data_IF_876382989033
#
_entry.id   IF_876382989033
#
_cell.length_a   1.000
_cell.length_b   1.000
_cell.length_c   1.000
_cell.angle_alpha   90.00
_cell.angle_beta   90.00
_cell.angle_gamma   90.00
#
_symmetry.space_group_name_H-M   'P 1'
#
loop_
_entity.id
_entity.type
_entity.pdbx_description
1 polymer ?
#
# COMPACT_ATOMS: atom_id res chain seq x y z
N UNK A 1 23.80 10.33 -2.79
CA UNK A 1 23.77 9.03 -1.92
C UNK A 1 23.17 8.32 -1.83
N UNK A 2 22.70 7.06 -1.85
CA UNK A 2 21.73 6.53 -1.38
C UNK A 2 21.58 6.40 -0.12
N UNK A 3 20.31 7.05 0.81
CA UNK A 3 19.70 6.36 2.19
C UNK A 3 19.69 5.66 2.61
N UNK A 4 20.84 4.57 3.24
CA UNK A 4 19.77 3.43 4.19
C UNK A 4 18.53 4.12 5.15
N UNK A 5 18.66 5.00 5.74
CA UNK A 5 17.71 5.40 6.50
C UNK A 5 16.56 5.51 5.42
N UNK A 6 16.07 6.14 4.79
CA UNK A 6 15.23 6.46 3.78
C UNK A 6 14.84 4.93 2.92
N UNK A 7 15.66 4.10 2.46
CA UNK A 7 15.38 2.62 2.77
C UNK A 7 14.25 1.69 3.86
N UNK A 8 14.99 1.74 5.05
CA UNK A 8 14.09 1.73 6.08
C UNK A 8 13.18 1.41 6.63
N UNK A 9 13.15 3.52 6.32
CA UNK A 9 11.59 4.28 6.43
C UNK A 9 10.69 3.47 5.47
N UNK A 10 10.82 2.94 4.03
CA UNK A 10 9.94 2.63 3.26
C UNK A 10 9.47 1.20 3.25
N UNK A 11 10.76 0.85 4.09
CA UNK A 11 10.33 -0.76 4.33
C UNK A 11 9.21 -0.99 5.57
N UNK A 12 9.87 -0.21 6.27
CA UNK A 12 8.13 -0.03 7.54
C UNK A 12 6.63 0.82 7.06
N UNK A 13 6.94 1.76 6.20
CA UNK A 13 5.69 1.93 5.66
C UNK A 13 5.01 1.13 5.36
N UNK A 14 5.88 -0.16 3.91
CA UNK A 14 4.93 -1.41 3.09
C UNK A 14 4.34 -2.15 4.52
N UNK A 15 4.98 -2.09 5.27
CA UNK A 15 4.70 -3.15 7.03
C UNK A 15 3.22 -2.53 7.92
N UNK A 16 3.54 -0.99 7.66
CA UNK A 16 2.70 -0.45 8.84
C UNK A 16 1.30 -0.24 7.30
N UNK A 17 1.57 0.22 6.19
CA UNK A 17 0.32 -0.06 5.15
C UNK A 17 -0.56 -1.55 5.32
N UNK A 18 0.17 -2.55 5.64
CA UNK A 18 -0.88 -3.86 5.55
C UNK A 18 -1.09 -4.46 7.33
N UNK A 19 -0.69 -3.76 7.81
CA UNK A 19 -0.93 -3.77 9.47
C UNK A 19 -2.26 -2.58 9.67
N UNK A 20 -2.44 -1.16 8.61
CA UNK A 20 -3.53 -0.62 9.00
C UNK A 20 -4.44 -1.62 8.09
N UNK A 21 -4.48 -1.88 7.04
CA UNK A 21 -5.24 -2.74 6.42
C UNK A 21 -6.03 -3.72 7.10
N UNK A 22 -4.99 -4.61 7.40
CA UNK A 22 -5.43 -5.57 8.17
C UNK A 22 -6.48 -5.17 9.82
N UNK A 23 -6.05 -4.69 10.25
CA UNK A 23 -6.30 -3.98 11.51
C UNK A 23 -7.69 -2.72 10.90
N UNK A 24 -7.60 -2.55 10.34
CA UNK A 24 -8.68 -1.42 9.53
C UNK A 24 -8.94 -0.12 10.31
N UNK A 25 -7.51 0.28 10.62
CA UNK A 25 -6.80 1.28 11.16
C UNK A 25 -7.10 2.67 10.16
N UNK A 26 -8.04 2.97 9.65
CA UNK A 26 -8.79 4.28 8.57
C UNK A 26 -7.65 5.56 8.99
N UNK A 27 -7.41 5.50 9.99
CA UNK A 27 -6.76 7.23 10.51
C UNK A 27 -5.41 6.60 10.00
N UNK A 28 -4.76 6.06 11.00
CA UNK A 28 -3.43 5.67 10.11
C UNK A 28 -3.13 5.53 8.87
N UNK A 29 -3.77 4.63 8.43
CA UNK A 29 -3.80 4.56 6.95
C UNK A 29 -4.29 5.59 5.92
N UNK A 30 -5.22 6.65 6.21
CA UNK A 30 -5.05 7.78 5.62
C UNK A 30 -4.12 8.52 5.95
N UNK A 31 -3.00 8.82 6.83
CA UNK A 31 -2.36 9.72 7.32
C UNK A 31 -0.68 9.21 6.62
N UNK A 32 -0.59 8.10 5.86
CA UNK A 32 0.25 7.71 5.05
C UNK A 32 0.36 8.01 2.79
N UNK A 33 -1.30 8.59 3.31
CA UNK A 33 -1.53 8.91 1.86
C UNK A 33 -1.73 10.46 1.56
N UNK A 34 -1.06 10.91 0.52
CA UNK A 34 -1.53 12.12 0.06
C UNK A 34 -2.87 12.34 -0.67
N UNK A 35 -3.64 13.28 -0.21
CA UNK A 35 -5.15 13.86 -0.54
C UNK A 35 -5.43 13.60 -1.77
N UNK A 36 -4.38 13.67 -2.52
CA UNK A 36 -4.97 12.88 -4.36
C UNK A 36 -4.28 11.86 -4.96
N UNK A 37 -4.08 10.86 -3.70
CA UNK A 37 -3.73 9.36 -3.66
C UNK A 37 -4.75 8.45 -4.59
N UNK A 38 -4.62 7.74 -5.29
CA UNK A 38 -5.36 6.96 -6.11
C UNK A 38 -4.43 5.51 -5.99
N UNK A 39 -5.81 4.80 -5.69
CA UNK A 39 -5.33 3.14 -6.30
C UNK A 39 -5.87 2.31 -7.46
N UNK A 40 -5.08 2.08 -7.86
CA UNK A 40 -5.47 0.96 -9.14
C UNK A 40 -5.42 -0.56 -8.98
N UNK A 41 -6.92 -0.81 -9.14
CA UNK A 41 -6.78 -2.51 -9.18
C UNK A 41 -6.36 -3.26 -10.04
N UNK A 42 -6.48 -4.67 -9.90
CA UNK A 42 -5.73 -5.09 -10.97
C UNK A 42 -6.61 -5.06 -12.32
N UNK A 43 -7.91 -4.94 -11.79
CA UNK A 43 -9.31 -5.20 -13.09
C UNK A 43 -8.86 -3.17 -13.75
N UNK A 44 -8.08 -2.25 -13.80
CA UNK A 44 -7.99 -0.90 -14.07
C UNK A 44 -8.32 0.03 -13.09
N UNK A 45 -9.88 -0.76 -12.04
CA UNK A 45 -10.81 0.28 -11.79
C UNK A 45 -9.62 1.10 -10.32
N UNK A 46 -10.11 2.04 -10.59
CA UNK A 46 -9.64 3.39 -9.48
C UNK A 46 -10.55 4.02 -8.62
N UNK A 47 -9.53 4.13 -7.93
CA UNK A 47 -10.33 4.47 -6.04
C UNK A 47 -9.12 5.94 -5.67
N UNK A 48 -9.98 6.63 -5.40
CA UNK A 48 -9.37 7.98 -4.79
C UNK A 48 -9.34 7.62 -3.16
N UNK A 49 -8.61 8.42 -2.13
CA UNK A 49 -8.18 7.90 -1.08
C UNK A 49 -9.45 8.15 -0.13
N UNK A 50 -10.31 8.60 -0.63
CA UNK A 50 -11.89 8.78 0.40
C UNK A 50 -12.52 7.22 0.05
N UNK A 51 -12.37 6.65 -1.78
CA UNK A 51 -13.26 5.67 -1.63
C UNK A 51 -12.24 4.32 -1.52
N UNK A 52 -10.99 4.37 -1.33
CA UNK A 52 -10.22 3.03 -0.68
C UNK A 52 -10.34 3.13 1.22
N UNK A 53 -10.13 4.28 1.74
CA UNK A 53 -9.97 3.84 3.25
C UNK A 53 -11.98 3.78 3.32
N UNK A 54 -12.50 4.20 2.67
CA UNK A 54 -14.09 3.67 2.63
C UNK A 54 -14.09 2.14 2.71
N UNK A 55 -13.66 1.93 1.61
CA UNK A 55 -13.82 0.56 1.42
C UNK A 55 -13.08 -0.48 2.47
N UNK A 56 -11.62 -0.04 2.97
CA UNK A 56 -11.19 -0.86 4.14
C UNK A 56 -11.88 -0.90 5.26
N UNK A 57 -12.86 0.40 5.43
CA UNK A 57 -13.68 0.46 6.69
C UNK A 57 -14.80 -0.82 6.56
N UNK A 58 -15.34 -0.67 5.39
CA UNK A 58 -16.86 -1.06 4.89
C UNK A 58 -16.88 -2.62 4.60
N UNK A 59 -15.34 -3.11 4.80
CA UNK A 59 -15.17 -4.81 4.34
C UNK A 59 -15.49 -5.13 3.24
N UNK A 60 -15.44 -4.17 2.12
CA UNK A 60 -15.61 -4.18 0.93
C UNK A 60 -13.90 -4.58 0.41
N UNK A 61 -13.14 -4.52 1.05
CA UNK A 61 -11.83 -4.69 0.81
C UNK A 61 -11.48 -5.13 2.54
N UNK A 62 -11.61 -6.36 2.87
CA UNK A 62 -10.93 -6.79 3.67
C UNK A 62 -9.64 -7.87 3.67
N UNK A 63 -8.63 -7.43 4.77
CA UNK A 63 -7.43 -7.76 4.45
C UNK A 63 -7.01 -8.77 5.98
N UNK A 64 -6.20 -9.94 5.94
CA UNK A 64 -6.23 -10.46 6.83
C UNK A 64 -5.22 -10.92 7.65
N UNK A 65 -4.24 -11.13 6.57
CA UNK A 65 -2.70 -11.32 6.40
C UNK A 65 -1.81 -10.83 5.57
N UNK A 66 -0.42 -10.78 5.80
CA UNK A 66 0.78 -10.54 4.58
C UNK A 66 1.92 -11.18 4.74
N UNK A 67 2.36 -12.36 3.74
CA UNK A 67 3.27 -13.08 5.10
C UNK A 67 4.27 -12.76 3.54
N UNK A 68 6.13 -13.31 3.87
CA UNK A 68 6.53 -13.78 2.68
C UNK A 68 7.15 -12.45 1.62
N UNK A 69 7.04 -11.21 1.89
CA UNK A 69 7.33 -9.74 1.62
C UNK A 69 8.54 -9.70 0.66
N UNK A 70 8.67 -9.48 -0.36
CA UNK A 70 10.13 -9.24 -1.15
C UNK A 70 9.81 -7.55 -1.63
N UNK A 71 10.76 -7.02 -1.27
CA UNK A 71 10.69 -5.20 -1.65
C UNK A 71 11.69 -5.24 -2.57
N UNK A 72 11.48 -3.99 -3.51
CA UNK A 72 12.24 -3.74 -4.25
C UNK A 72 12.35 -2.00 -4.52
N UNK A 73 13.19 -1.28 -3.38
CA UNK A 73 13.02 -0.05 -3.16
C UNK A 73 14.00 0.97 -4.29
N UNK A 74 13.48 2.05 -4.39
CA UNK A 74 14.39 2.99 -5.65
C UNK A 74 13.76 4.30 -4.88
N UNK A 75 15.42 5.15 -4.04
CA UNK A 75 15.05 6.54 -4.07
C UNK A 75 15.75 7.81 -4.74
N UNK A 76 15.00 8.29 -5.34
CA UNK A 76 15.66 9.07 -6.10
C UNK A 76 15.70 11.06 -5.32
N UNK A 77 15.81 11.66 -4.59
CA UNK A 77 15.71 12.78 -4.19
C UNK A 77 14.62 12.62 -3.19
N UNK A 78 13.50 13.61 -3.67
CA UNK A 78 11.97 13.49 -2.47
C UNK A 78 11.25 12.75 -3.22
N UNK A 79 11.55 11.93 -4.37
CA UNK A 79 10.79 11.02 -4.73
C UNK A 79 11.12 9.47 -4.51
N UNK A 80 10.26 8.08 -4.04
CA UNK A 80 10.64 6.40 -4.07
C UNK A 80 9.76 5.98 -4.99
N UNK A 81 10.12 5.20 -5.15
CA UNK A 81 9.39 4.12 -6.17
C UNK A 81 9.41 2.64 -5.45
N UNK A 82 8.60 2.29 -5.27
CA UNK A 82 8.76 0.59 -4.58
C UNK A 82 8.11 -0.68 -5.21
N UNK A 83 8.36 -1.44 -5.42
CA UNK A 83 7.60 -3.15 -5.56
C UNK A 83 7.25 -3.66 -4.44
N UNK A 84 6.43 -4.21 -4.65
CA UNK A 84 6.36 -5.09 -3.02
C UNK A 84 5.55 -6.50 -3.69
N UNK A 85 6.17 -8.01 -3.14
CA UNK A 85 5.37 -8.64 -3.52
C UNK A 85 5.02 -9.60 -2.41
N UNK A 86 3.74 -10.21 -2.29
CA UNK A 86 3.61 -10.62 -0.88
C UNK A 86 2.56 -11.56 -1.14
N UNK A 87 2.26 -12.42 0.20
CA UNK A 87 1.25 -13.36 -0.05
C UNK A 87 0.42 -13.17 0.56
N UNK A 88 -0.90 -12.99 0.64
CA UNK A 88 -1.94 -11.74 0.74
C UNK A 88 -2.70 -12.50 1.16
N UNK A 89 -4.13 -12.25 2.37
CA UNK A 89 -4.82 -13.52 2.84
C UNK A 89 -6.14 -12.36 2.18
N UNK A 90 -6.67 -12.60 1.57
CA UNK A 90 -7.92 -11.26 1.27
C UNK A 90 -9.21 -11.72 0.72
N UNK A 91 -10.24 -11.18 1.26
CA UNK A 91 -11.74 -11.30 0.70
C UNK A 91 -12.02 -9.97 0.12
N UNK A 92 -12.12 -9.48 -1.19
CA UNK A 92 -12.83 -8.39 -2.05
C UNK A 92 -13.66 -8.24 -2.78
N UNK A 93 -14.51 -7.45 -2.70
CA UNK A 93 -15.45 -6.85 -3.47
C UNK A 93 -16.71 -7.99 -3.29
N UNK A 94 -16.93 -8.74 -2.34
CA UNK A 94 -17.69 -10.11 -1.57
C UNK A 94 -17.61 -11.17 -2.07
N UNK A 95 -16.13 -11.47 -2.28
CA UNK A 95 -15.77 -12.44 -2.94
C UNK A 95 -15.25 -13.61 -0.94
N UNK A 96 -15.11 -14.54 -1.68
CA UNK A 96 -14.57 -15.71 -0.68
C UNK A 96 -13.06 -15.17 -0.49
N UNK A 97 -12.34 -15.69 0.79
CA UNK A 97 -11.32 -15.46 1.74
C UNK A 97 -10.52 -16.21 0.88
N UNK A 98 -9.07 -15.76 0.11
CA UNK A 98 -8.04 -16.64 -0.64
C UNK A 98 -7.01 -15.66 -0.32
N UNK A 99 -5.44 -16.81 -0.31
CA UNK A 99 -4.55 -15.96 -0.32
C UNK A 99 -4.12 -15.34 -1.77
N UNK A 100 -3.65 -14.20 -1.89
CA UNK A 100 -3.56 -13.77 -3.53
C UNK A 100 -1.93 -13.39 -3.39
N UNK A 101 -1.22 -13.78 -4.74
CA UNK A 101 -0.14 -13.35 -4.47
C UNK A 101 -0.02 -11.91 -5.35
N UNK A 102 0.34 -10.89 -4.41
CA UNK A 102 0.15 -9.75 -4.79
C UNK A 102 1.10 -8.88 -4.79
N UNK A 103 1.23 -8.20 -6.07
CA UNK A 103 2.18 -6.96 -6.40
C UNK A 103 1.80 -5.74 -6.48
N UNK A 104 2.56 -4.68 -5.71
CA UNK A 104 2.07 -3.83 -4.98
C UNK A 104 3.17 -2.57 -5.69
N UNK A 105 2.83 -1.95 -6.92
CA UNK A 105 3.75 -0.85 -7.19
C UNK A 105 3.46 0.73 -6.89
N UNK A 106 4.22 0.80 -5.81
CA UNK A 106 3.98 2.38 -4.86
C UNK A 106 4.85 3.60 -5.44
N UNK A 107 4.11 4.40 -5.90
CA UNK A 107 4.61 5.78 -5.53
C UNK A 107 4.78 6.34 -4.27
N UNK A 108 5.64 7.30 -4.09
CA UNK A 108 6.21 7.80 -2.83
C UNK A 108 6.52 9.21 -3.08
N UNK A 109 6.09 10.23 -2.07
CA UNK A 109 6.87 12.00 -2.19
C UNK A 109 7.23 11.89 -1.01
N UNK A 110 8.44 12.38 -0.79
CA UNK A 110 8.49 13.24 0.85
C UNK A 110 7.93 14.71 1.02
N UNK A 111 7.73 15.15 1.79
CA UNK A 111 7.01 16.31 2.28
C UNK A 111 7.50 15.96 4.05
N UNK A 112 8.21 17.41 4.59
CA UNK A 112 8.78 17.75 5.36
C UNK A 112 9.42 16.45 6.81
N UNK A 113 10.02 16.03 5.56
CA UNK A 113 10.69 14.57 5.97
C UNK A 113 10.18 13.19 6.40
N UNK A 114 8.92 13.39 6.01
CA UNK A 114 7.66 11.93 6.19
C UNK A 114 7.95 11.34 4.43
N UNK A 115 7.63 10.25 4.25
CA UNK A 115 7.35 9.92 2.80
C UNK A 115 5.79 9.48 2.81
N UNK A 116 5.11 9.93 1.87
CA UNK A 116 3.82 9.91 1.56
C UNK A 116 3.44 9.04 0.28
N UNK A 117 2.12 8.12 0.07
CA UNK A 117 2.23 7.36 -0.90
C UNK A 117 0.95 8.26 -2.14
N UNK A 118 1.81 8.29 -3.49
CA UNK A 118 0.61 8.87 -4.02
C UNK A 118 -0.30 8.18 -4.57
N UNK A 119 0.67 7.15 -5.63
CA UNK A 119 -0.22 6.08 -6.14
C UNK A 119 -0.28 4.84 -6.10
N UNK A 120 -0.88 3.81 -6.08
CA UNK A 120 -0.37 2.55 -5.70
C UNK A 120 -1.16 1.82 -6.60
N UNK A 121 -0.32 0.79 -7.65
CA UNK A 121 -1.00 -0.42 -8.83
C UNK A 121 -0.95 -1.23 -8.18
N UNK A 122 -2.27 -1.92 -8.46
CA UNK A 122 -1.91 -3.50 -7.79
C UNK A 122 -1.99 -4.49 -9.20
N UNK A 123 -1.18 -5.59 -8.97
CA UNK A 123 -1.44 -6.34 -10.17
C UNK A 123 -1.09 -8.34 -9.19
N UNK A 124 -1.04 -9.30 -10.17
CA UNK A 124 -0.32 -10.72 -9.07
C UNK A 124 0.81 -10.88 -9.92
N UNK A 125 1.63 -11.78 -9.16
CA UNK A 125 2.80 -12.27 -9.57
C UNK A 125 3.23 -13.91 -9.55
#
# INVERSE_FOLDING_TARGET
MEDKGDKALLELAYSEMYRSMIAKDTVALGQMLTDNFVLVHMTGMRQSKHDYLRAIADGTLNYYSCDDSVLEISVEGDTARMTGRSRVGAAVFGGGRHIWRLQLKIWLERQDGKWFMTLIKAGTF
#
